data_IF_539455984474
#
_entry.id   IF_539455984474
#
_cell.length_a   1.000
_cell.length_b   1.000
_cell.length_c   1.000
_cell.angle_alpha   90.00
_cell.angle_beta   90.00
_cell.angle_gamma   90.00
#
_symmetry.space_group_name_H-M   'P 1'
#
loop_
_entity.id
_entity.type
_entity.pdbx_description
1 polymer ?
#
# COMPACT_ATOMS: atom_id res chain seq x y z
N UNK A 1 -21.92 39.30 -4.49
CA UNK A 1 -22.28 37.91 -4.13
C UNK A 1 -21.47 37.13 -5.50
N UNK A 2 -20.45 36.46 -4.87
CA UNK A 2 -20.05 35.46 -6.25
C UNK A 2 -20.27 34.20 -5.52
N UNK A 3 -21.45 33.04 -6.19
CA UNK A 3 -21.44 31.68 -6.11
C UNK A 3 -20.40 31.17 -6.08
N UNK A 4 -20.08 30.52 -4.80
CA UNK A 4 -18.55 29.60 -4.06
C UNK A 4 -19.10 28.33 -5.63
N UNK A 5 -17.67 28.07 -6.51
CA UNK A 5 -17.89 27.25 -7.11
C UNK A 5 -17.95 25.57 -6.10
N UNK A 6 -18.93 24.83 -6.33
CA UNK A 6 -19.21 23.44 -5.78
C UNK A 6 -18.01 22.50 -6.85
N UNK A 7 -16.58 22.46 -6.25
CA UNK A 7 -16.12 21.55 -6.82
C UNK A 7 -16.71 19.78 -6.65
N UNK A 8 -17.14 19.72 -8.15
CA UNK A 8 -17.52 18.05 -8.02
C UNK A 8 -16.46 17.18 -8.46
N UNK A 9 -15.82 16.98 -7.37
CA UNK A 9 -14.59 15.88 -7.34
C UNK A 9 -15.69 14.84 -7.43
N UNK A 10 -15.52 14.13 -9.16
CA UNK A 10 -16.44 13.04 -9.38
C UNK A 10 -16.65 12.23 -8.55
N UNK A 11 -17.46 11.80 -8.22
CA UNK A 11 -18.19 10.71 -6.89
C UNK A 11 -17.02 9.06 -7.36
N UNK A 12 -16.20 9.32 -6.52
CA UNK A 12 -15.81 7.78 -6.68
C UNK A 12 -16.56 6.48 -6.72
N UNK A 13 -17.14 5.80 -7.72
CA UNK A 13 -18.21 4.89 -7.68
C UNK A 13 -17.83 3.80 -6.48
N UNK A 14 -18.36 3.87 -5.08
CA UNK A 14 -18.21 3.05 -3.89
C UNK A 14 -18.32 1.40 -4.38
N UNK A 15 -16.83 1.19 -3.53
CA UNK A 15 -16.78 -0.14 -3.85
C UNK A 15 -17.88 -1.26 -3.47
N UNK A 16 -18.11 -2.29 -4.10
CA UNK A 16 -20.01 -3.20 -4.13
C UNK A 16 -19.64 -3.10 -2.61
N UNK A 17 -20.57 -2.78 -1.78
CA UNK A 17 -20.86 -2.74 -0.47
C UNK A 17 -20.61 -4.21 0.23
N UNK A 18 -20.68 -5.01 -0.58
CA UNK A 18 -19.85 -6.61 0.20
C UNK A 18 -18.49 -6.32 0.46
N UNK A 19 -17.78 -5.88 -0.29
CA UNK A 19 -16.09 -5.20 -0.17
C UNK A 19 -15.93 -4.56 1.04
N UNK A 20 -16.99 -3.65 1.25
CA UNK A 20 -16.71 -2.77 2.24
C UNK A 20 -17.12 -3.60 3.58
N UNK A 21 -17.98 -4.13 3.55
CA UNK A 21 -18.55 -4.99 4.86
C UNK A 21 -17.43 -5.91 5.17
N UNK A 22 -17.03 -6.42 3.81
CA UNK A 22 -15.90 -7.57 4.33
C UNK A 22 -14.70 -6.88 4.97
N UNK A 23 -14.14 -5.31 4.55
CA UNK A 23 -13.22 -4.57 5.11
C UNK A 23 -13.34 -4.50 6.49
N UNK A 24 -14.48 -4.35 7.27
CA UNK A 24 -15.02 -3.48 8.17
C UNK A 24 -15.17 -4.55 9.24
N UNK A 25 -15.67 -5.86 8.55
CA UNK A 25 -15.51 -7.29 9.42
C UNK A 25 -14.27 -7.94 9.70
N UNK A 26 -12.92 -7.93 9.03
CA UNK A 26 -11.66 -8.20 9.27
C UNK A 26 -11.29 -7.76 10.71
N UNK A 27 -10.53 -8.53 11.57
CA UNK A 27 -9.62 -7.55 12.28
C UNK A 27 -8.76 -7.07 11.66
N UNK A 28 -8.16 -5.68 12.64
CA UNK A 28 -6.81 -5.06 11.44
C UNK A 28 -5.97 -6.07 11.26
N UNK A 29 -5.78 -6.74 12.53
CA UNK A 29 -4.18 -7.73 12.17
C UNK A 29 -4.38 -8.68 10.85
N UNK A 30 -5.03 -9.53 10.63
CA UNK A 30 -4.96 -10.46 9.38
C UNK A 30 -4.78 -9.73 8.36
N UNK A 31 -5.54 -8.27 8.14
CA UNK A 31 -5.67 -7.24 7.13
C UNK A 31 -4.12 -6.91 6.86
N UNK A 32 -3.45 -6.53 8.16
CA UNK A 32 -2.24 -6.06 7.77
C UNK A 32 -1.19 -7.54 7.53
N UNK A 33 -1.50 -8.85 8.02
CA UNK A 33 -0.37 -9.81 7.27
C UNK A 33 -0.47 -10.10 5.99
N UNK A 34 -1.55 -9.85 5.04
CA UNK A 34 -1.64 -9.92 3.70
C UNK A 34 -1.25 -8.84 2.99
N UNK A 35 -1.99 -7.53 3.56
CA UNK A 35 -0.92 -6.60 3.16
C UNK A 35 0.96 -6.37 3.35
N UNK A 36 1.38 -7.03 4.31
CA UNK A 36 2.76 -7.10 4.66
C UNK A 36 3.13 -8.47 3.56
N UNK A 37 2.30 -9.67 2.96
CA UNK A 37 2.87 -10.55 2.48
C UNK A 37 2.36 -10.06 1.31
N UNK A 38 1.95 -8.92 0.27
CA UNK A 38 1.98 -8.59 -0.46
C UNK A 38 3.17 -7.29 -0.72
N UNK A 39 3.62 -6.84 0.45
CA UNK A 39 4.57 -5.90 0.72
C UNK A 39 5.93 -6.73 0.23
N UNK A 40 6.64 -7.87 0.77
CA UNK A 40 7.52 -8.40 0.61
C UNK A 40 7.81 -9.01 -0.13
N UNK A 41 6.37 -9.69 -1.40
CA UNK A 41 6.39 -10.39 -2.51
C UNK A 41 7.02 -9.18 -3.40
N UNK A 42 6.61 -7.93 -3.11
CA UNK A 42 6.32 -7.13 -4.37
C UNK A 42 7.73 -6.21 -4.10
N UNK A 43 7.44 -5.35 -3.33
CA UNK A 43 8.71 -4.40 -3.07
C UNK A 43 9.57 -4.71 -2.74
N UNK A 44 9.60 -5.57 -1.61
CA UNK A 44 11.43 -6.28 -0.68
C UNK A 44 12.39 -5.93 -1.54
N UNK A 45 12.41 -7.00 -2.74
CA UNK A 45 13.27 -7.00 -3.83
C UNK A 45 13.32 -5.93 -4.15
N UNK A 46 13.20 -4.59 -4.37
CA UNK A 46 13.38 -3.42 -5.15
C UNK A 46 13.48 -2.52 -4.33
N UNK A 47 13.96 -2.64 -2.48
CA UNK A 47 14.29 -1.62 -1.91
C UNK A 47 15.56 -1.44 -1.71
N UNK A 48 16.30 -0.46 -2.03
CA UNK A 48 17.56 -0.10 -1.85
C UNK A 48 17.81 -0.22 -0.38
N UNK A 49 19.38 -0.70 0.32
CA UNK A 49 19.30 -0.47 1.76
C UNK A 49 19.39 0.44 2.46
N UNK A 50 19.63 1.91 1.94
CA UNK A 50 19.56 2.75 2.80
C UNK A 50 17.80 3.23 3.43
N UNK A 51 17.20 2.59 2.04
CA UNK A 51 15.72 2.79 2.03
C UNK A 51 14.99 1.65 3.68
N UNK A 52 15.87 0.38 3.38
CA UNK A 52 15.71 -0.26 4.37
C UNK A 52 16.10 -0.09 6.15
N UNK A 53 17.09 0.67 5.88
CA UNK A 53 17.59 1.15 6.94
C UNK A 53 16.98 2.16 7.32
N UNK A 54 16.63 3.35 6.84
CA UNK A 54 15.75 3.96 7.03
C UNK A 54 13.77 3.60 7.60
N UNK A 55 13.26 2.70 7.32
CA UNK A 55 12.09 2.06 7.43
C UNK A 55 12.07 1.29 8.70
N UNK A 56 13.69 0.57 9.38
CA UNK A 56 13.62 -0.32 10.46
C UNK A 56 13.30 0.37 11.46
N UNK A 57 12.26 -0.05 12.53
CA UNK A 57 11.88 -0.08 13.17
C UNK A 57 10.70 0.71 13.47
N UNK A 58 10.49 1.52 12.65
CA UNK A 58 9.38 2.28 12.37
C UNK A 58 7.88 1.79 12.04
N UNK A 59 7.21 2.45 12.59
CA UNK A 59 5.46 2.03 12.39
C UNK A 59 4.94 2.88 11.74
N UNK A 60 4.77 2.16 10.36
CA UNK A 60 3.98 2.68 9.27
C UNK A 60 2.83 2.23 9.38
N UNK A 61 1.77 3.23 8.76
CA UNK A 61 0.31 2.75 8.64
C UNK A 61 0.02 3.06 7.04
N UNK A 62 -0.99 2.26 6.34
CA UNK A 62 -1.83 2.55 5.18
C UNK A 62 -2.84 2.44 5.56
N UNK A 63 -3.79 3.65 5.07
CA UNK A 63 -4.82 3.64 5.41
C UNK A 63 -5.81 4.01 4.14
N UNK A 64 -6.93 2.99 3.75
CA UNK A 64 -7.84 3.00 2.61
C UNK A 64 -8.82 3.96 2.92
N UNK A 65 -9.25 5.26 2.45
CA UNK A 65 -10.01 6.16 3.42
C UNK A 65 -11.12 5.61 3.09
N UNK A 66 -11.68 5.35 1.60
CA UNK A 66 -13.05 4.77 1.24
C UNK A 66 -13.54 2.72 1.56
N UNK A 67 -12.77 2.38 2.09
CA UNK A 67 -13.16 1.02 2.72
C UNK A 67 -12.85 1.00 4.01
N UNK A 68 -12.54 2.25 4.72
CA UNK A 68 -12.38 2.39 6.58
C UNK A 68 -11.14 1.38 6.99
N UNK A 69 -10.54 0.90 6.47
CA UNK A 69 -9.54 -0.13 6.75
C UNK A 69 -8.09 1.01 7.21
N UNK A 70 -7.25 -0.09 7.77
CA UNK A 70 -5.69 0.75 7.62
C UNK A 70 -5.23 -0.81 8.35
N UNK A 71 -3.77 -0.59 8.04
CA UNK A 71 -2.76 -1.52 8.20
C UNK A 71 -1.66 -0.83 8.38
N UNK A 72 -1.17 -1.73 9.70
CA UNK A 72 -0.04 -1.70 10.53
C UNK A 72 0.93 -2.30 10.69
N UNK A 73 2.04 -1.96 9.90
CA UNK A 73 3.23 -2.74 9.68
C UNK A 73 4.82 -2.15 10.50
N UNK A 74 5.82 -2.79 9.88
CA UNK A 74 7.24 -2.03 10.04
C UNK A 74 7.71 -2.95 9.38
N UNK A 75 8.73 -2.25 8.91
CA UNK A 75 10.29 -3.05 8.56
C UNK A 75 11.22 -4.11 9.85
N UNK A 76 11.15 -4.73 10.00
CA UNK A 76 12.23 -5.46 11.08
C UNK A 76 13.29 -6.81 10.21
N UNK A 77 13.94 -6.90 10.74
CA UNK A 77 15.35 -7.64 9.93
C UNK A 77 15.87 -7.70 8.47
N UNK A 78 14.77 -8.82 7.74
CA UNK A 78 14.76 -8.83 6.60
C UNK A 78 13.53 -8.40 6.17
N UNK A 79 12.40 -7.88 6.06
CA UNK A 79 11.06 -7.44 5.41
C UNK A 79 10.15 -6.91 6.58
N UNK A 80 9.11 -6.58 5.89
CA UNK A 80 7.83 -6.19 6.37
C UNK A 80 6.96 -7.03 7.44
N UNK A 81 6.74 -6.67 8.26
CA UNK A 81 5.99 -7.28 9.58
C UNK A 81 4.95 -6.61 10.19
N UNK A 82 3.76 -7.22 9.83
CA UNK A 82 2.92 -6.54 10.35
C UNK A 82 2.68 -6.17 11.83
N UNK A 83 1.91 -5.27 12.19
CA UNK A 83 1.86 -4.67 14.41
C UNK A 83 0.29 -5.19 14.29
N UNK A 84 -0.05 -5.69 15.74
CA UNK A 84 -0.84 -5.88 16.19
C UNK A 84 -1.34 -4.94 16.93
N UNK A 85 -0.59 -3.93 16.73
CA UNK A 85 -1.22 -2.85 17.92
C UNK A 85 -1.54 -1.23 17.09
N UNK A 86 -1.94 -0.63 17.21
CA UNK A 86 -2.01 0.52 16.50
C UNK A 86 -1.68 1.83 17.67
N UNK A 87 -0.28 1.46 17.52
CA UNK A 87 0.34 3.24 18.39
C UNK A 87 -0.16 4.34 17.66
N UNK A 88 0.56 5.10 17.88
CA UNK A 88 0.18 7.02 16.52
C UNK A 88 1.39 6.13 15.40
N UNK A 89 1.34 6.30 14.36
CA UNK A 89 2.65 5.68 13.29
C UNK A 89 3.25 7.03 13.12
N UNK A 90 4.51 6.64 13.42
CA UNK A 90 5.37 7.31 12.67
C UNK A 90 5.26 7.95 11.33
N UNK A 91 4.61 7.35 10.49
CA UNK A 91 4.12 7.85 9.46
C UNK A 91 2.45 6.92 8.74
N UNK A 92 1.45 7.93 8.34
CA UNK A 92 0.69 7.05 8.21
C UNK A 92 0.47 7.63 5.95
N UNK A 93 -0.31 6.94 5.40
CA UNK A 93 -0.16 7.41 4.34
C UNK A 93 -1.55 7.09 3.49
N UNK A 94 -2.54 7.52 3.51
CA UNK A 94 -3.54 7.52 2.97
C UNK A 94 -4.03 8.02 1.87
N UNK A 95 -4.60 7.33 1.61
CA UNK A 95 -5.82 7.46 0.26
C UNK A 95 -6.91 6.09 -0.24
N UNK A 96 -7.73 6.96 -0.97
CA UNK A 96 -8.92 5.50 -2.15
C UNK A 96 -8.40 5.00 -2.51
N UNK A 97 -9.15 3.74 -2.42
CA UNK A 97 -8.69 2.68 -3.22
C UNK A 97 -8.39 2.66 -4.50
N UNK A 98 -9.52 3.53 -5.39
CA UNK A 98 -8.75 3.73 -6.72
C UNK A 98 -7.29 4.30 -7.07
N UNK A 99 -7.05 5.65 -5.83
CA UNK A 99 -5.96 6.23 -6.09
C UNK A 99 -4.50 5.17 -6.03
N UNK A 100 -4.68 4.46 -4.70
CA UNK A 100 -3.65 3.12 -4.48
C UNK A 100 -3.67 2.18 -5.67
N UNK A 101 -4.58 1.89 -6.41
CA UNK A 101 -4.79 1.18 -7.85
C UNK A 101 -3.82 1.46 -8.95
N UNK A 102 -4.28 3.04 -8.88
CA UNK A 102 -3.59 4.22 -10.17
C UNK A 102 -2.25 4.11 -9.72
N UNK A 103 -1.72 4.27 -8.78
CA UNK A 103 -0.18 4.33 -8.15
C UNK A 103 0.46 2.59 -8.03
N UNK A 104 -0.30 2.26 -8.09
CA UNK A 104 0.00 0.36 -8.58
C UNK A 104 0.25 -0.12 -9.89
N UNK A 105 -0.82 0.45 -10.70
CA UNK A 105 -0.34 0.41 -12.19
C UNK A 105 0.44 1.57 -12.79
N UNK A 106 0.94 2.78 -12.15
CA UNK A 106 1.48 3.50 -12.57
C UNK A 106 0.59 4.49 -13.93
N UNK A 107 -0.75 4.42 -13.13
CA UNK A 107 -1.48 5.42 -13.93
C UNK A 107 -1.66 6.61 -13.53
N UNK A 108 -0.69 7.05 -12.52
CA UNK A 108 -0.62 8.90 -11.59
C UNK A 108 0.61 8.21 -11.17
N UNK A 109 1.01 8.78 -10.73
CA UNK A 109 2.31 9.30 -10.19
C UNK A 109 2.28 9.94 -8.73
N UNK A 110 3.14 9.46 -7.56
CA UNK A 110 3.08 9.97 -6.08
C UNK A 110 2.83 11.15 -5.71
N UNK A 111 3.52 12.38 -6.20
CA UNK A 111 3.72 13.71 -6.56
C UNK A 111 2.49 14.24 -7.12
N UNK A 112 1.93 13.59 -8.39
CA UNK A 112 0.67 13.96 -8.84
C UNK A 112 -0.65 14.01 -7.83
N UNK A 113 -0.77 13.10 -7.24
CA UNK A 113 -1.74 12.47 -5.98
C UNK A 113 -1.90 13.59 -4.72
N UNK A 114 -0.65 13.01 -4.14
CA UNK A 114 -0.04 14.38 -3.52
C UNK A 114 -0.57 15.39 -3.63
N UNK A 115 0.00 16.13 -4.45
CA UNK A 115 -0.08 17.68 -4.60
C UNK A 115 -1.70 18.39 -4.65
N UNK A 116 -2.67 17.00 -5.63
CA UNK A 116 -4.43 17.12 -5.60
C UNK A 116 -4.90 16.38 -4.42
N UNK A 117 -4.33 16.39 -3.56
CA UNK A 117 -4.06 16.01 -2.00
C UNK A 117 -5.23 14.78 -1.75
N UNK A 118 -5.24 13.75 -3.17
CA UNK A 118 -5.93 12.23 -3.39
C UNK A 118 -4.65 11.22 -2.61
N UNK A 119 -3.58 11.88 -2.13
CA UNK A 119 -2.67 10.90 -1.46
C UNK A 119 -2.23 11.96 -0.07
N UNK A 120 -2.33 11.41 1.01
CA UNK A 120 -1.85 12.22 2.24
C UNK A 120 -0.89 11.13 2.86
N UNK A 121 0.27 12.47 3.34
CA UNK A 121 1.64 11.51 3.96
C UNK A 121 1.25 12.25 5.32
N UNK A 122 1.18 11.82 6.59
CA UNK A 122 1.01 12.26 7.86
C UNK A 122 2.01 11.59 8.58
N UNK A 123 2.89 12.56 9.66
CA UNK A 123 3.87 11.72 10.33
C UNK A 123 5.52 12.61 10.24
N UNK A 124 6.28 12.16 9.94
CA UNK A 124 7.54 12.15 10.01
C UNK A 124 7.90 12.41 8.39
N UNK A 125 8.24 13.93 8.02
CA UNK A 125 8.36 14.13 7.29
C UNK A 125 9.76 13.39 6.07
N UNK A 126 10.92 13.01 7.06
CA UNK A 126 11.79 12.82 6.62
C UNK A 126 11.88 11.07 5.85
N UNK A 127 10.48 9.92 6.72
CA UNK A 127 10.23 9.06 6.37
C UNK A 127 8.96 9.26 5.25
N UNK A 128 8.29 10.04 5.17
CA UNK A 128 7.54 10.35 4.06
C UNK A 128 7.94 10.59 2.64
N UNK A 129 9.11 11.47 2.95
CA UNK A 129 9.77 11.61 1.92
C UNK A 129 10.61 10.60 0.80
N UNK A 130 11.52 10.13 1.80
CA UNK A 130 11.70 8.69 1.72
C UNK A 130 10.94 7.52 1.17
N UNK A 131 10.24 7.22 1.82
CA UNK A 131 8.55 6.56 0.98
C UNK A 131 8.35 6.82 -0.39
N UNK A 132 8.06 8.42 -0.10
CA UNK A 132 7.41 8.95 -1.80
C UNK A 132 8.86 8.64 -2.93
N UNK A 133 9.89 8.91 -2.48
CA UNK A 133 10.78 8.96 -3.54
C UNK A 133 11.09 7.55 -4.03
N UNK A 134 10.72 6.20 -3.10
CA UNK A 134 11.14 4.85 -2.98
C UNK A 134 10.31 4.62 -3.87
N UNK A 135 9.05 4.98 -3.69
CA UNK A 135 7.92 4.64 -5.03
C UNK A 135 7.91 4.78 -6.40
N UNK A 136 8.28 6.41 -6.50
CA UNK A 136 8.85 7.13 -7.81
C UNK A 136 9.73 6.50 -8.14
N UNK A 137 10.69 6.32 -7.45
CA UNK A 137 11.84 5.55 -8.52
C UNK A 137 11.65 3.91 -8.65
N UNK A 138 10.57 3.35 -8.35
CA UNK A 138 10.23 2.12 -8.78
C UNK A 138 9.15 1.96 -10.36
N UNK A 139 10.12 1.85 -11.38
CA UNK A 139 9.47 2.36 -12.62
C UNK A 139 8.99 1.64 -13.07
N UNK A 140 8.98 -0.10 -12.49
CA UNK A 140 7.79 -1.50 -13.44
C UNK A 140 6.24 -1.43 -12.35
N UNK A 141 5.30 -1.07 -13.17
CA UNK A 141 3.94 -1.18 -11.96
C UNK A 141 3.89 -2.01 -11.28
N UNK A 142 3.36 -2.19 -9.84
CA UNK A 142 3.56 -3.21 -8.86
C UNK A 142 2.71 -4.44 -9.23
N UNK A 143 0.86 -4.27 -9.75
CA UNK A 143 0.49 -4.91 -10.84
C UNK A 143 2.06 -5.88 -11.00
N UNK A 144 2.56 -5.41 -12.11
CA UNK A 144 3.59 -6.63 -13.08
C UNK A 144 3.98 -7.26 -12.09
N UNK A 145 5.08 -6.19 -11.03
CA UNK A 145 5.88 -6.75 -10.13
C UNK A 145 5.26 -8.30 -9.14
N UNK A 146 4.07 -7.84 -8.84
CA UNK A 146 3.19 -8.97 -8.09
C UNK A 146 2.72 -10.01 -9.22
N UNK A 147 2.57 -10.00 -10.49
CA UNK A 147 2.18 -10.93 -11.29
C UNK A 147 3.34 -11.74 -11.50
N UNK A 148 4.94 -11.40 -12.00
CA UNK A 148 6.04 -12.23 -11.87
C UNK A 148 6.28 -13.12 -10.56
N UNK A 149 6.11 -11.84 -9.59
CA UNK A 149 6.69 -12.79 -8.24
C UNK A 149 5.71 -14.10 -8.10
N UNK A 150 3.95 -13.89 -8.43
CA UNK A 150 3.01 -14.86 -8.02
C UNK A 150 3.55 -16.22 -8.85
N UNK A 151 3.93 -15.49 -10.39
CA UNK A 151 4.56 -16.70 -11.13
C UNK A 151 5.84 -17.02 -10.74
N UNK A 152 6.58 -17.07 -10.61
CA UNK A 152 7.72 -17.27 -9.68
C UNK A 152 7.44 -18.31 -8.33
N UNK A 153 6.54 -17.87 -7.56
CA UNK A 153 6.44 -19.29 -6.88
C UNK A 153 5.66 -20.12 -6.96
N UNK A 154 4.31 -20.02 -8.42
CA UNK A 154 4.04 -21.07 -8.98
C UNK A 154 4.88 -22.26 -9.80
N UNK A 155 5.91 -21.32 -10.44
CA UNK A 155 7.09 -22.22 -10.89
C UNK A 155 7.76 -23.22 -9.68
N UNK A 156 7.95 -22.33 -8.89
CA UNK A 156 8.81 -23.09 -7.77
C UNK A 156 8.26 -24.07 -6.95
N UNK A 157 6.42 -24.26 -7.28
CA UNK A 157 6.01 -25.33 -6.42
C UNK A 157 6.59 -26.62 -7.68
N UNK A 158 7.22 -27.78 -6.80
CA UNK A 158 6.97 -29.42 -7.40
C UNK A 158 6.08 -29.29 -8.24
N UNK A 159 5.72 -30.11 -9.44
CA UNK A 159 4.87 -29.84 -10.17
C UNK A 159 4.26 -31.61 -9.59
N UNK A 160 2.63 -31.32 -9.29
CA UNK A 160 1.87 -32.91 -8.60
C UNK A 160 2.23 -33.58 -10.33
N UNK A 161 3.24 -34.63 -9.99
CA UNK A 161 3.23 -35.23 -11.14
C UNK A 161 2.65 -36.20 -11.09
N UNK A 162 0.59 -36.22 -12.26
CA UNK A 162 -0.32 -37.05 -11.95
C UNK A 162 0.26 -38.37 -12.47
N UNK A 163 -0.24 -39.13 -10.97
CA UNK A 163 -0.56 -40.21 -10.62
C UNK A 163 -1.37 -41.18 -11.99
N UNK A 164 -0.61 -41.66 -13.08
CA UNK A 164 -1.32 -43.31 -13.78
C UNK A 164 -1.72 -44.09 -12.91
#
# INVERSE_FOLDING_TARGET
MNPVAQNNYGAAQPLPALLATLGQRLPAYPGSLLCVAALNLVLKPHLPDDVRAGLTGRHLRVRVSDAGVAFDFTWRGDGFAALHSAGVPDLEIGACTRDFIALAKREQDPDTLFFSRRLSMEGDTELGLLVKNTLDAIEVPVTELGRQALARLFSALPGRRGAR
#
